data_IF_678534238507
#
_entry.id   IF_678534238507
#
_cell.length_a   1.000
_cell.length_b   1.000
_cell.length_c   1.000
_cell.angle_alpha   90.00
_cell.angle_beta   90.00
_cell.angle_gamma   90.00
#
_symmetry.space_group_name_H-M   'P 1'
#
loop_
_entity.id
_entity.type
_entity.pdbx_description
1 polymer ?
#
# COMPACT_ATOMS: atom_id res chain seq x y z
N UNK A 1 -8.51 9.10 13.16
CA UNK A 1 -8.23 8.08 12.42
C UNK A 1 -9.04 7.47 11.70
N UNK A 2 -9.69 7.29 10.62
CA UNK A 2 -10.53 6.71 10.02
C UNK A 2 -10.09 5.00 9.45
N UNK A 3 -10.46 4.09 10.37
CA UNK A 3 -10.67 2.92 11.02
C UNK A 3 -11.09 1.86 10.69
N UNK A 4 -12.57 2.48 9.67
CA UNK A 4 -13.65 1.71 9.58
C UNK A 4 -13.99 1.63 7.57
N UNK A 5 -14.38 0.52 7.30
CA UNK A 5 -14.35 -0.25 6.04
C UNK A 5 -12.87 -0.84 5.65
N UNK A 6 -12.54 -0.64 4.37
CA UNK A 6 -12.03 -1.22 3.85
C UNK A 6 -10.28 -1.00 4.31
N UNK A 7 -10.04 0.05 4.76
CA UNK A 7 -8.90 0.25 5.72
C UNK A 7 -8.54 -1.12 6.85
N UNK A 8 -9.47 -1.48 7.36
CA UNK A 8 -9.76 -2.28 8.69
C UNK A 8 -9.12 -4.29 8.07
N UNK A 9 -9.05 -4.46 6.61
CA UNK A 9 -8.50 -5.17 5.69
C UNK A 9 -7.08 -4.72 5.38
N UNK A 10 -6.81 -3.56 4.76
CA UNK A 10 -5.18 -3.29 4.26
C UNK A 10 -5.20 -1.78 4.85
N UNK A 11 -4.06 -1.55 5.27
CA UNK A 11 -3.48 -0.11 6.07
C UNK A 11 -3.42 0.77 4.73
N UNK A 12 -3.52 0.13 3.21
CA UNK A 12 -3.19 0.82 2.42
C UNK A 12 -4.12 0.49 0.58
N UNK A 13 -5.09 0.10 1.54
CA UNK A 13 -6.16 -0.22 -0.29
C UNK A 13 -5.79 0.54 -1.19
N UNK A 14 -5.65 1.97 -1.45
CA UNK A 14 -5.47 2.74 -2.83
C UNK A 14 -4.18 2.37 -3.79
N UNK A 15 -3.30 1.34 -3.16
CA UNK A 15 -1.86 0.76 -3.78
C UNK A 15 -2.17 -0.51 -3.75
N UNK A 16 -3.25 -1.19 -3.07
CA UNK A 16 -3.76 -2.56 -4.25
C UNK A 16 -4.64 -2.28 -5.08
N UNK A 17 -5.51 -1.43 -5.02
CA UNK A 17 -5.95 -1.05 -6.26
C UNK A 17 -4.97 -0.39 -7.65
N UNK A 18 -4.05 0.55 -7.19
CA UNK A 18 -3.25 0.86 -8.68
C UNK A 18 -2.70 -0.20 -8.66
N UNK A 19 -1.83 -1.38 -7.96
CA UNK A 19 -1.43 -2.75 -8.52
C UNK A 19 -2.24 -3.22 -8.98
N UNK A 20 -4.19 -3.58 -9.13
CA UNK A 20 -4.99 -4.58 -9.97
C UNK A 20 -4.87 -3.35 -11.25
N UNK A 21 -5.03 -2.38 -11.36
CA UNK A 21 -4.86 -1.38 -12.38
C UNK A 21 -3.47 -1.82 -13.23
N UNK A 22 -2.42 -1.76 -12.56
CA UNK A 22 -1.05 -1.74 -13.33
C UNK A 22 -1.04 -3.18 -14.18
N UNK A 23 -1.35 -3.97 -12.82
CA UNK A 23 -1.38 -5.52 -13.45
C UNK A 23 -2.20 -5.77 -14.86
N UNK A 24 -3.51 -5.06 -14.84
CA UNK A 24 -4.27 -5.20 -15.82
C UNK A 24 -4.08 -4.66 -17.07
N UNK A 25 -2.94 -3.36 -17.03
CA UNK A 25 -2.62 -2.28 -17.84
C UNK A 25 -0.88 -3.36 -17.95
N UNK A 26 -0.31 -3.90 -17.63
CA UNK A 26 0.61 -5.11 -17.96
C UNK A 26 -0.21 -5.89 -19.17
N UNK A 27 -1.10 -6.56 -18.75
CA UNK A 27 -2.04 -7.96 -19.38
C UNK A 27 -2.09 -7.03 -20.93
N UNK A 28 -3.06 -5.71 -20.62
CA UNK A 28 -3.01 -5.32 -22.00
C UNK A 28 -1.97 -4.67 -23.31
N UNK A 29 -1.14 -4.48 -22.15
CA UNK A 29 0.33 -4.11 -22.83
C UNK A 29 0.93 -5.48 -23.77
N UNK A 30 0.48 -6.56 -23.36
CA UNK A 30 1.29 -7.91 -23.36
C UNK A 30 2.57 -7.80 -23.27
N UNK A 31 3.25 -6.98 -22.33
CA UNK A 31 4.26 -6.97 -22.31
C UNK A 31 5.14 -7.34 -20.53
N UNK A 32 6.11 -8.58 -20.75
CA UNK A 32 6.65 -8.96 -19.63
C UNK A 32 7.69 -8.32 -19.06
N UNK A 33 8.38 -7.10 -19.26
CA UNK A 33 8.90 -6.34 -18.76
C UNK A 33 8.19 -5.44 -17.91
N UNK A 34 6.93 -5.09 -18.21
CA UNK A 34 5.89 -4.32 -17.39
C UNK A 34 5.79 -5.52 -15.98
N UNK A 35 5.60 -6.26 -15.81
CA UNK A 35 5.44 -7.37 -14.95
C UNK A 35 6.63 -7.03 -14.22
N UNK A 36 7.63 -7.36 -14.86
CA UNK A 36 9.38 -7.03 -14.20
C UNK A 36 9.19 -5.46 -13.76
N UNK A 37 8.80 -4.79 -13.98
CA UNK A 37 8.61 -3.06 -13.72
C UNK A 37 7.53 -2.95 -12.22
N UNK A 38 6.11 -3.52 -12.23
CA UNK A 38 5.49 -3.65 -11.50
C UNK A 38 5.96 -3.65 -9.73
N UNK A 39 6.09 -5.13 -9.70
CA UNK A 39 6.91 -5.49 -8.31
C UNK A 39 8.17 -3.83 -7.82
N UNK A 40 8.85 -3.92 -8.35
CA UNK A 40 9.98 -2.45 -8.67
C UNK A 40 9.08 -1.20 -8.43
N UNK A 41 8.34 -0.78 -8.97
CA UNK A 41 7.43 0.11 -8.53
C UNK A 41 6.70 0.21 -7.61
N UNK A 42 5.88 -0.92 -7.25
CA UNK A 42 5.10 -0.42 -5.66
C UNK A 42 6.06 -1.10 -4.58
N UNK A 43 7.62 -1.71 -5.05
CA UNK A 43 8.73 -1.69 -3.90
C UNK A 43 8.88 -0.35 -3.37
N UNK A 44 9.00 0.51 -4.92
CA UNK A 44 9.72 1.99 -4.66
C UNK A 44 8.55 2.77 -3.85
N UNK A 45 7.48 2.57 -4.80
CA UNK A 45 6.24 3.44 -3.62
C UNK A 45 5.84 2.85 -2.51
N UNK A 46 6.07 1.60 -1.82
CA UNK A 46 5.98 1.29 -0.82
C UNK A 46 6.82 1.84 0.66
N UNK A 47 8.23 1.96 -0.43
CA UNK A 47 9.43 2.71 0.46
C UNK A 47 9.72 4.15 0.97
N UNK A 48 9.01 4.59 -0.49
CA UNK A 48 9.68 5.87 -1.03
C UNK A 48 7.84 6.89 -0.08
N UNK A 49 6.79 6.18 -0.37
CA UNK A 49 5.35 7.37 -0.17
C UNK A 49 4.89 6.71 1.45
N UNK A 50 4.94 5.00 1.38
CA UNK A 50 4.21 4.46 2.26
C UNK A 50 4.89 4.30 3.56
N UNK A 51 6.15 4.47 3.80
CA UNK A 51 7.30 4.22 4.86
C UNK A 51 6.55 6.09 5.89
N UNK A 52 7.47 6.59 4.84
CA UNK A 52 7.23 8.39 5.15
C UNK A 52 5.77 8.80 5.75
N UNK A 53 4.67 8.24 5.13
CA UNK A 53 3.53 8.62 5.51
C UNK A 53 2.87 7.95 6.92
N UNK A 54 3.50 6.51 7.58
CA UNK A 54 3.15 5.83 8.22
C UNK A 54 3.88 6.33 9.68
N UNK A 55 5.15 6.92 9.21
CA UNK A 55 5.84 8.04 10.27
C UNK A 55 4.91 9.13 10.17
N UNK A 56 4.45 9.88 9.59
CA UNK A 56 3.56 10.69 9.99
C UNK A 56 2.75 10.51 10.51
N UNK A 57 1.73 9.99 10.67
CA UNK A 57 0.77 9.24 10.81
C UNK A 57 1.50 8.66 12.66
N UNK A 58 2.14 8.11 12.66
CA UNK A 58 2.63 7.54 13.93
C UNK A 58 3.01 8.66 14.89
N UNK A 59 3.58 9.56 13.89
CA UNK A 59 4.21 10.89 14.81
C UNK A 59 2.70 12.09 15.24
N UNK A 60 1.61 12.02 14.43
CA UNK A 60 0.14 12.35 14.66
C UNK A 60 -0.21 11.84 15.48
N UNK A 61 -0.54 10.24 15.65
CA UNK A 61 -1.65 9.47 16.28
C UNK A 61 -0.83 8.68 17.58
N UNK A 62 0.40 8.60 17.78
CA UNK A 62 1.04 8.10 18.43
C UNK A 62 1.08 6.32 18.60
N UNK A 63 0.13 6.04 20.02
CA UNK A 63 -0.17 4.62 20.74
C UNK A 63 -1.39 4.40 19.85
N UNK A 64 -2.12 5.18 19.03
CA UNK A 64 -3.25 4.88 18.59
C UNK A 64 -2.71 3.86 16.97
N UNK A 65 -1.93 4.86 16.55
CA UNK A 65 -1.35 4.09 15.72
C UNK A 65 -0.66 2.35 15.48
N UNK A 66 0.05 3.07 16.59
CA UNK A 66 0.89 1.74 16.94
C UNK A 66 0.09 0.48 17.55
N UNK A 67 -1.44 0.61 18.13
CA UNK A 67 -2.02 -0.26 18.30
C UNK A 67 -2.64 -1.18 17.00
N UNK A 68 -2.85 -0.10 15.73
CA UNK A 68 -3.36 0.02 14.60
C UNK A 68 -2.61 -0.70 13.70
N UNK A 69 -1.22 -0.81 14.25
CA UNK A 69 0.20 -1.67 13.14
C UNK A 69 -0.37 -2.93 13.87
N UNK A 70 -0.32 -3.07 14.53
CA UNK A 70 -0.30 -4.24 15.21
C UNK A 70 -1.72 -5.88 14.96
N UNK A 71 -2.89 -4.62 14.93
CA UNK A 71 -3.84 -5.35 14.31
C UNK A 71 -4.45 -5.63 12.62
N UNK A 72 -3.38 -5.03 11.79
CA UNK A 72 -3.66 -4.88 10.00
C UNK A 72 -2.76 -5.23 9.92
N UNK A 73 -2.07 -5.76 8.84
CA UNK A 73 -0.92 -6.30 7.87
C UNK A 73 -0.81 -4.90 7.39
N UNK A 74 0.14 -4.87 6.92
CA UNK A 74 0.72 -3.78 6.02
C UNK A 74 0.62 -3.69 4.46
N UNK A 75 -0.10 -5.18 4.31
CA UNK A 75 -0.30 -5.54 2.76
C UNK A 75 -0.90 -7.07 3.05
N UNK A 76 -2.51 -7.17 2.47
CA UNK A 76 -3.17 -7.63 3.12
C UNK A 76 -4.07 -7.78 4.66
#
# INVERSE_FOLDING_TARGET
MVISGIYRFSRNPMYVGLLLVLTAWAIYLSNALAFLFLPTFVACLTRLQIVPEERVLAAKFGDAFTAYRQSVRRWL
#
